data_IF_524332654323
#
_entry.id   IF_524332654323
#
_cell.length_a   1.000
_cell.length_b   1.000
_cell.length_c   1.000
_cell.angle_alpha   90.00
_cell.angle_beta   90.00
_cell.angle_gamma   90.00
#
_symmetry.space_group_name_H-M   'P 1'
#
loop_
_entity.id
_entity.type
_entity.pdbx_description
1 polymer ?
#
# COMPACT_ATOMS: atom_id res chain seq x y z
N UNK A 1 10.44 -5.65 11.22
CA UNK A 1 9.59 -5.27 10.44
C UNK A 1 9.87 -5.90 9.67
N UNK A 2 8.31 -6.48 8.49
CA UNK A 2 8.56 -6.70 7.36
C UNK A 2 8.88 -5.78 6.34
N UNK A 3 10.24 -5.39 5.40
CA UNK A 3 9.72 -4.20 4.31
C UNK A 3 9.48 -5.16 3.01
N UNK A 4 8.93 -4.59 1.83
CA UNK A 4 8.06 -4.60 0.81
C UNK A 4 8.90 -4.18 -0.26
N UNK A 5 10.10 -3.75 -0.06
CA UNK A 5 10.85 -3.18 -1.46
C UNK A 5 11.03 -3.73 -2.36
N UNK A 6 10.76 -3.19 -3.73
CA UNK A 6 10.55 -4.02 -4.85
C UNK A 6 8.98 -5.12 -5.08
N UNK A 7 8.25 -4.71 -4.29
CA UNK A 7 6.84 -5.45 -4.51
C UNK A 7 5.54 -4.37 -4.81
N UNK A 8 5.20 -4.86 -5.60
CA UNK A 8 3.99 -4.07 -6.13
C UNK A 8 2.58 -4.78 -5.66
N UNK A 9 1.65 -3.75 -5.56
CA UNK A 9 0.41 -3.54 -5.08
C UNK A 9 -0.50 -3.17 -5.40
N UNK A 10 -1.92 -3.91 -5.77
CA UNK A 10 -3.16 -3.34 -6.45
C UNK A 10 -4.25 -3.49 -5.28
N UNK A 11 -4.06 -2.11 -4.63
CA UNK A 11 -5.27 -1.76 -3.68
C UNK A 11 -6.42 -1.21 -4.03
N UNK A 12 -7.61 -2.02 -4.26
CA UNK A 12 -8.93 -0.89 -4.85
C UNK A 12 -9.74 -0.65 -3.46
N UNK A 13 -10.60 0.34 -4.18
CA UNK A 13 -10.61 1.01 -2.65
C UNK A 13 -10.10 2.11 -2.12
N UNK A 14 -9.11 2.12 -2.56
CA UNK A 14 -8.23 3.36 -1.93
C UNK A 14 -8.42 4.60 -1.54
N UNK A 15 -9.51 5.22 -1.65
CA UNK A 15 -10.11 6.20 -2.42
C UNK A 15 -10.15 7.18 -0.46
N UNK A 16 -10.70 6.40 0.02
CA UNK A 16 -10.96 6.29 1.61
C UNK A 16 -10.72 5.42 2.56
N UNK A 17 -10.67 5.64 3.94
CA UNK A 17 -10.81 4.95 4.89
C UNK A 17 -9.63 3.85 5.02
N UNK A 18 -10.57 2.62 5.21
CA UNK A 18 -9.31 1.61 5.35
C UNK A 18 -8.29 1.23 4.00
N UNK A 19 -8.93 1.51 2.67
CA UNK A 19 -8.25 0.98 1.65
C UNK A 19 -7.05 2.04 1.07
N UNK A 20 -7.28 3.61 2.00
CA UNK A 20 -6.29 4.40 1.60
C UNK A 20 -5.36 4.38 3.03
N UNK A 21 -5.60 3.32 4.18
CA UNK A 21 -4.54 3.28 5.47
C UNK A 21 -3.88 2.41 5.01
N UNK A 22 -4.54 1.28 4.78
CA UNK A 22 -3.82 0.18 4.19
C UNK A 22 -2.60 0.46 2.91
N UNK A 23 -2.78 1.16 2.04
CA UNK A 23 -2.57 1.65 0.74
C UNK A 23 -0.80 2.14 1.49
N UNK A 24 -1.18 3.46 1.97
CA UNK A 24 -0.33 4.63 2.87
C UNK A 24 1.13 3.45 3.47
N UNK A 25 0.43 2.03 4.73
CA UNK A 25 0.81 1.33 5.45
C UNK A 25 2.03 0.42 4.69
N UNK A 26 1.38 0.38 3.32
CA UNK A 26 2.31 -0.29 2.49
C UNK A 26 3.16 0.34 1.95
N UNK A 27 3.14 1.03 1.78
CA UNK A 27 4.02 2.56 0.63
C UNK A 27 5.03 2.43 1.98
N UNK A 28 4.82 2.88 2.89
CA UNK A 28 5.90 3.05 4.12
C UNK A 28 6.93 2.05 4.71
N UNK A 29 6.29 0.68 3.90
CA UNK A 29 7.10 -0.19 3.98
C UNK A 29 8.33 -0.60 2.86
N UNK A 30 8.15 0.10 1.76
CA UNK A 30 8.18 0.27 0.17
C UNK A 30 8.03 -0.12 -0.86
N UNK A 31 6.50 -1.03 -0.59
CA UNK A 31 5.63 -1.30 -1.39
C UNK A 31 5.42 -0.31 -2.92
N UNK A 32 5.41 -0.60 -3.82
CA UNK A 32 4.61 -0.16 -4.94
C UNK A 32 2.98 -0.18 -4.89
N UNK A 33 2.39 1.04 -4.96
CA UNK A 33 0.95 1.18 -4.95
C UNK A 33 0.08 1.21 -5.90
N UNK A 34 -0.49 0.63 -6.52
CA UNK A 34 -1.51 0.50 -7.36
C UNK A 34 -2.69 0.69 -6.97
N UNK A 35 -3.25 2.21 -7.23
CA UNK A 35 -4.85 2.84 -6.67
C UNK A 35 -5.96 2.23 -7.59
#
# INVERSE_FOLDING_TARGET
MTQLNGKVFIITGSGDGIGRTTAQAAAQKGAHIIV
#
